data_IF_335724925888
#
_entry.id   IF_335724925888
#
_cell.length_a   1.000
_cell.length_b   1.000
_cell.length_c   1.000
_cell.angle_alpha   90.00
_cell.angle_beta   90.00
_cell.angle_gamma   90.00
#
_symmetry.space_group_name_H-M   'P 1'
#
loop_
_entity.id
_entity.type
_entity.pdbx_description
1 polymer ?
#
# COMPACT_ATOMS: atom_id res chain seq x y z
N UNK A 1 -20.12 16.17 7.82
CA UNK A 1 -19.15 17.16 7.79
C UNK A 1 -18.00 16.51 7.39
N UNK A 2 -17.32 16.61 6.40
CA UNK A 2 -15.50 16.15 6.09
C UNK A 2 -15.55 14.05 6.07
N UNK A 3 -16.56 14.18 4.79
CA UNK A 3 -15.77 12.77 4.22
C UNK A 3 -14.62 12.99 3.57
N UNK A 4 -13.69 12.37 4.27
CA UNK A 4 -11.86 12.65 3.92
C UNK A 4 -12.46 11.42 2.87
N UNK A 5 -11.69 12.02 1.25
CA UNK A 5 -11.77 11.23 -0.25
C UNK A 5 -10.38 10.79 -0.64
N UNK A 6 -10.27 9.62 0.00
CA UNK A 6 -8.96 8.87 -0.19
C UNK A 6 -8.78 8.80 -2.28
N UNK A 7 -7.99 9.25 -2.97
CA UNK A 7 -7.67 8.14 -4.26
C UNK A 7 -6.08 7.53 -3.92
N UNK A 8 -5.94 6.77 -3.65
CA UNK A 8 -4.80 6.17 -3.54
C UNK A 8 -4.91 5.38 -4.95
N UNK A 9 -3.88 5.50 -5.65
CA UNK A 9 -3.11 5.05 -6.94
C UNK A 9 -2.60 4.03 -6.26
N UNK A 10 -3.10 2.48 -6.35
CA UNK A 10 -1.86 0.92 -6.26
C UNK A 10 -1.87 0.75 -7.68
N UNK A 11 0.02 1.17 -8.40
CA UNK A 11 0.05 0.68 -9.78
C UNK A 11 -0.05 -0.62 -9.23
N UNK A 12 -0.21 -1.66 -10.42
CA UNK A 12 0.04 -2.80 -10.19
C UNK A 12 0.42 -3.00 -11.24
N UNK A 13 1.54 -3.35 -11.34
CA UNK A 13 2.81 -4.62 -12.42
C UNK A 13 2.79 -5.23 -12.53
N UNK A 14 2.91 -5.99 -13.72
CA UNK A 14 2.35 -7.67 -13.85
C UNK A 14 3.79 -8.37 -13.33
N UNK A 15 4.94 -7.49 -12.97
CA UNK A 15 5.79 -8.07 -12.06
C UNK A 15 6.17 -9.88 -11.53
N UNK A 16 5.16 -9.96 -11.14
CA UNK A 16 4.89 -11.28 -11.32
C UNK A 16 5.81 -12.43 -12.26
N UNK A 17 6.48 -11.90 -12.93
CA UNK A 17 6.98 -12.89 -14.02
C UNK A 17 8.94 -12.64 -13.67
N UNK A 18 9.45 -11.99 -12.22
CA UNK A 18 10.51 -12.29 -12.19
C UNK A 18 11.47 -11.24 -12.61
N UNK A 19 11.29 -10.89 -13.37
CA UNK A 19 11.62 -9.61 -14.34
C UNK A 19 11.41 -7.98 -13.79
N UNK A 20 12.52 -7.37 -12.92
CA UNK A 20 12.65 -6.44 -12.74
C UNK A 20 11.39 -5.11 -13.55
N UNK A 21 10.78 -4.67 -13.33
CA UNK A 21 9.72 -3.61 -13.60
C UNK A 21 10.86 -2.48 -13.53
N UNK A 22 10.50 -1.74 -15.40
CA UNK A 22 11.85 -0.54 -15.05
C UNK A 22 11.25 0.73 -14.83
N UNK A 23 11.01 1.17 -13.60
CA UNK A 23 10.61 2.44 -13.22
C UNK A 23 10.34 3.32 -14.07
N UNK A 24 11.38 3.73 -14.78
CA UNK A 24 11.79 4.80 -15.54
C UNK A 24 11.17 5.01 -16.54
N UNK A 25 10.16 4.19 -17.09
CA UNK A 25 9.39 3.29 -18.33
C UNK A 25 8.03 4.26 -18.08
N UNK A 26 7.53 4.23 -16.94
CA UNK A 26 6.72 4.32 -16.55
C UNK A 26 6.46 6.39 -15.78
N UNK A 27 5.09 6.68 -17.34
CA UNK A 27 4.57 7.49 -16.93
C UNK A 27 3.66 7.79 -15.77
N UNK A 28 3.92 8.92 -15.14
CA UNK A 28 3.22 9.13 -14.15
C UNK A 28 1.58 9.83 -14.82
N UNK A 29 0.27 9.41 -14.73
CA UNK A 29 -0.65 9.79 -15.33
C UNK A 29 -1.05 11.26 -14.47
N UNK A 30 -1.48 11.86 -15.06
CA UNK A 30 -1.84 13.24 -13.97
C UNK A 30 -2.49 13.52 -13.86
N UNK A 31 -3.35 12.39 -12.77
CA UNK A 31 -4.39 12.29 -12.02
C UNK A 31 -3.45 12.99 -10.48
N UNK A 32 -4.53 13.75 -9.99
CA UNK A 32 -4.27 14.60 -8.61
C UNK A 32 -5.19 13.54 -7.68
N UNK A 33 -4.61 13.18 -6.37
CA UNK A 33 -5.34 12.87 -5.37
C UNK A 33 -5.17 13.63 -3.99
N UNK A 34 -5.87 14.21 -3.15
CA UNK A 34 -5.57 15.26 -2.26
C UNK A 34 -4.41 14.34 -1.05
N UNK A 35 -4.60 12.98 -1.27
CA UNK A 35 -4.07 12.10 -0.53
C UNK A 35 -3.04 11.54 -1.26
N UNK A 36 -2.84 11.65 -1.81
CA UNK A 36 -1.61 10.87 -3.28
C UNK A 36 -1.73 9.91 -3.61
N UNK A 37 -0.69 8.87 -3.72
CA UNK A 37 -0.59 7.76 -4.26
C UNK A 37 0.40 6.86 -3.46
N UNK A 38 -0.01 5.28 -3.81
CA UNK A 38 0.62 4.38 -3.31
C UNK A 38 1.30 3.52 -4.41
N UNK A 39 2.96 3.28 -4.63
CA UNK A 39 3.09 2.66 -5.76
C UNK A 39 3.20 0.91 -5.02
N UNK A 40 2.48 -0.03 -6.22
CA UNK A 40 2.15 -1.26 -5.84
C UNK A 40 3.04 -2.38 -6.91
N UNK A 41 2.94 -3.31 -6.75
CA UNK A 41 3.32 -4.42 -7.95
C UNK A 41 4.62 -4.62 -7.58
N UNK A 42 4.93 -6.05 -7.43
CA UNK A 42 5.97 -6.56 -7.79
C UNK A 42 7.48 -5.64 -6.67
N UNK A 43 7.17 -4.88 -5.65
CA UNK A 43 7.74 -4.53 -4.46
C UNK A 43 8.51 -5.19 -3.71
N UNK A 44 9.57 -5.34 -3.27
CA UNK A 44 10.74 -6.01 -2.36
C UNK A 44 11.66 -5.34 -1.64
N UNK A 45 12.00 -5.71 -0.67
CA UNK A 45 13.44 -5.12 0.07
C UNK A 45 14.23 -4.52 -0.81
N UNK A 46 14.83 -5.58 -2.23
CA UNK A 46 16.06 -4.89 -2.68
C UNK A 46 15.56 -3.86 -3.58
N UNK A 47 14.10 -3.68 -4.28
CA UNK A 47 14.13 -2.85 -5.08
C UNK A 47 13.16 -1.47 -4.40
N UNK A 48 12.93 -1.27 -3.59
CA UNK A 48 11.70 -0.23 -2.70
C UNK A 48 13.00 0.78 -2.70
N UNK A 49 13.91 0.84 -2.80
CA UNK A 49 14.24 2.02 -2.64
C UNK A 49 14.48 2.36 -3.90
N UNK A 50 14.99 2.01 -4.95
CA UNK A 50 15.42 2.49 -5.88
C UNK A 50 13.48 3.16 -6.75
N UNK A 51 12.67 2.39 -6.54
CA UNK A 51 11.38 2.35 -7.00
C UNK A 51 10.87 3.83 -6.10
N UNK A 52 10.60 3.74 -4.85
CA UNK A 52 10.63 5.24 -3.82
C UNK A 52 11.23 6.65 -4.79
N UNK A 53 12.78 6.78 -4.94
CA UNK A 53 13.45 7.61 -5.36
C UNK A 53 13.37 8.18 -6.82
N UNK A 54 12.72 7.20 -7.90
CA UNK A 54 12.44 7.22 -8.90
C UNK A 54 11.23 8.09 -9.12
N UNK A 55 10.31 7.13 -8.43
CA UNK A 55 8.52 7.73 -8.70
C UNK A 55 8.06 8.92 -7.90
N UNK A 56 8.49 9.02 -6.73
CA UNK A 56 8.60 9.40 -5.44
C UNK A 56 7.07 9.50 -5.17
N UNK A 57 6.41 8.08 -4.70
CA UNK A 57 4.78 8.26 -4.35
C UNK A 57 4.76 8.61 -3.12
N UNK A 58 3.76 9.04 -2.34
CA UNK A 58 3.51 8.98 -1.06
C UNK A 58 3.57 8.44 -0.14
N UNK A 59 3.52 6.88 -0.78
CA UNK A 59 3.77 5.76 -0.30
C UNK A 59 4.07 4.57 -0.90
N UNK A 60 3.49 3.41 -0.29
CA UNK A 60 4.00 1.82 -1.05
C UNK A 60 3.11 0.66 -1.02
N UNK A 61 2.88 0.48 -1.34
CA UNK A 61 1.90 -1.26 -1.43
C UNK A 61 2.43 -2.52 -1.27
N UNK A 62 3.00 -3.05 -0.72
CA UNK A 62 3.59 -4.63 -0.58
C UNK A 62 3.13 -5.48 -0.19
N UNK A 63 2.85 -6.68 -1.33
CA UNK A 63 2.21 -7.79 -1.03
C UNK A 63 3.09 -9.07 -1.05
N UNK A 64 3.20 -9.66 -2.41
CA UNK A 64 4.10 -11.19 -1.98
C UNK A 64 5.57 -10.90 -1.64
N UNK A 65 6.35 -9.63 -2.43
CA UNK A 65 7.76 -9.32 -1.69
C UNK A 65 7.98 -9.27 -0.35
N UNK A 66 7.24 -9.31 0.40
CA UNK A 66 7.20 -9.73 1.73
C UNK A 66 6.87 -11.38 1.84
N UNK A 67 6.61 -11.66 1.64
CA UNK A 67 5.99 -13.49 1.64
C UNK A 67 7.42 -14.41 2.21
N UNK A 68 7.29 -15.48 2.67
CA UNK A 68 7.68 -16.63 2.65
C UNK A 68 7.90 -17.56 1.32
N UNK A 69 8.36 -18.49 1.28
CA UNK A 69 8.31 -19.45 -0.21
C UNK A 69 6.94 -20.13 -0.30
N UNK A 70 6.16 -19.98 0.50
CA UNK A 70 4.95 -20.38 -0.16
C UNK A 70 3.81 -19.29 -0.38
N UNK A 71 4.30 -18.13 -0.66
CA UNK A 71 3.73 -16.98 -1.17
C UNK A 71 2.55 -16.39 -0.65
N UNK A 72 2.31 -17.23 0.60
CA UNK A 72 0.85 -16.87 1.32
C UNK A 72 1.66 -15.83 2.78
N UNK A 73 2.22 -16.66 3.56
CA UNK A 73 2.69 -16.09 5.04
C UNK A 73 3.62 -15.18 5.09
N UNK A 74 3.05 -14.16 5.76
CA UNK A 74 4.43 -12.82 5.95
C UNK A 74 5.92 -13.47 6.61
N UNK A 75 7.05 -13.04 5.71
CA UNK A 75 8.16 -13.26 6.64
C UNK A 75 9.14 -11.99 7.72
N UNK A 76 8.89 -12.43 8.45
CA UNK A 76 10.26 -11.06 9.56
C UNK A 76 10.92 -10.73 9.13
N UNK A 77 11.69 -11.36 8.31
CA UNK A 77 13.07 -10.92 7.96
C UNK A 77 12.56 -9.76 6.82
N UNK A 78 11.89 -10.19 5.77
CA UNK A 78 11.62 -9.53 5.18
C UNK A 78 10.98 -8.21 5.09
N UNK A 79 10.00 -8.44 6.16
CA UNK A 79 9.50 -7.21 6.09
C UNK A 79 9.99 -6.29 7.52
N UNK A 80 11.23 -7.05 8.07
CA UNK A 80 11.97 -5.77 8.61
C UNK A 80 12.86 -5.29 7.61
N UNK A 81 13.69 -6.03 6.91
CA UNK A 81 14.70 -5.73 5.77
C UNK A 81 13.38 -4.45 4.77
N UNK A 82 12.03 -4.50 4.65
CA UNK A 82 11.52 -3.78 3.72
C UNK A 82 11.27 -2.60 4.49
N UNK A 83 10.68 -2.40 5.68
CA UNK A 83 10.70 -1.42 6.23
C UNK A 83 11.99 -0.31 6.76
N UNK A 84 12.92 -1.03 6.91
CA UNK A 84 14.02 -0.41 7.23
C UNK A 84 14.89 0.02 5.67
N UNK A 85 14.58 -0.26 5.00
CA UNK A 85 14.76 0.17 3.29
C UNK A 85 14.15 1.37 3.26
N UNK A 86 12.60 1.62 3.61
CA UNK A 86 11.68 2.36 3.39
C UNK A 86 11.98 3.42 4.49
N UNK A 87 12.32 3.59 5.60
CA UNK A 87 12.88 4.24 6.54
C UNK A 87 14.00 5.38 6.46
N UNK A 88 14.87 4.60 5.66
CA UNK A 88 16.68 5.00 5.45
C UNK A 88 16.29 5.99 4.85
N UNK A 89 15.27 6.06 3.67
CA UNK A 89 15.09 7.23 2.47
C UNK A 89 14.56 8.57 3.29
N UNK A 90 13.81 7.90 4.32
CA UNK A 90 13.64 9.44 5.41
C UNK A 90 14.73 10.17 6.19
N UNK A 91 15.82 9.57 6.26
CA UNK A 91 17.17 10.17 6.86
C UNK A 91 17.83 11.30 5.28
N UNK A 92 17.63 10.57 4.38
CA UNK A 92 18.49 10.95 3.25
C UNK A 92 18.00 12.52 2.43
N UNK A 93 16.30 12.43 2.64
CA UNK A 93 15.30 14.02 2.43
C UNK A 93 16.05 14.99 3.10
N UNK A 94 16.18 14.90 4.04
CA UNK A 94 16.78 15.66 4.85
C UNK A 94 18.05 16.67 4.53
N UNK A 95 19.12 15.68 4.15
CA UNK A 95 20.56 16.05 3.42
C UNK A 95 20.19 16.39 1.77
N UNK A 96 20.05 17.48 1.91
CA UNK A 96 19.46 17.98 0.24
C UNK A 96 20.77 18.65 -0.33
N UNK A 97 21.64 18.25 0.27
CA UNK A 97 23.05 18.82 -0.67
C UNK A 97 23.81 18.18 -1.42
N UNK A 98 23.31 16.96 -1.55
CA UNK A 98 24.32 15.85 -2.01
C UNK A 98 23.75 14.66 -3.73
N UNK A 99 24.29 15.14 -4.57
CA UNK A 99 24.18 14.23 -5.99
C UNK A 99 23.91 12.78 -5.77
N UNK A 100 22.61 12.53 -6.32
CA UNK A 100 22.25 11.44 -6.96
C UNK A 100 23.06 9.82 -6.54
N UNK A 101 24.09 10.41 -7.08
CA UNK A 101 24.96 8.73 -7.58
C UNK A 101 25.84 8.58 -5.96
N UNK A 102 26.15 9.48 -4.85
CA UNK A 102 26.09 9.93 -3.56
C UNK A 102 25.08 9.29 -2.92
N UNK A 103 24.10 9.87 -3.25
CA UNK A 103 22.42 8.91 -2.07
C UNK A 103 22.70 7.68 -2.08
N UNK A 104 22.77 6.79 -3.30
CA UNK A 104 22.74 5.43 -3.37
C UNK A 104 23.89 4.97 -2.79
N UNK A 105 25.21 5.49 -2.60
CA UNK A 105 26.50 5.05 -1.98
C UNK A 105 26.08 5.04 -0.65
N UNK A 106 25.98 6.01 0.28
CA UNK A 106 25.48 6.17 1.48
C UNK A 106 23.75 5.07 2.00
N UNK A 107 23.60 4.74 1.17
CA UNK A 107 22.00 3.30 1.19
C UNK A 107 22.98 2.41 1.84
N UNK A 108 24.72 2.32 1.19
CA UNK A 108 24.47 0.87 0.86
C UNK A 108 25.53 0.82 2.23
N UNK A 109 25.84 2.00 2.77
CA UNK A 109 27.01 1.95 3.96
C UNK A 109 26.54 1.99 5.28
N UNK A 110 25.81 2.16 5.70
CA UNK A 110 25.31 2.56 7.06
C UNK A 110 24.74 1.25 7.74
N UNK A 111 25.68 0.56 8.15
CA UNK A 111 26.17 -0.39 9.53
C UNK A 111 26.57 0.53 10.18
N UNK A 112 26.02 0.35 11.77
CA UNK A 112 25.80 0.17 12.69
C UNK A 112 26.64 1.69 13.66
N UNK A 113 25.78 2.38 14.53
CA UNK A 113 26.15 2.86 15.63
C UNK A 113 25.25 3.59 16.69
N UNK A 114 25.07 2.91 17.97
CA UNK A 114 23.81 3.12 18.95
C UNK A 114 24.16 4.33 19.60
N UNK A 115 22.90 4.30 20.42
CA UNK A 115 22.07 5.44 21.75
C UNK A 115 21.62 6.52 21.89
N UNK A 116 20.81 6.78 21.73
CA UNK A 116 19.69 6.71 23.18
C UNK A 116 18.54 6.64 22.75
N UNK A 117 17.49 6.78 23.40
CA UNK A 117 16.26 7.13 23.60
C UNK A 117 15.45 8.53 24.02
N UNK A 118 14.91 9.14 23.11
CA UNK A 118 14.24 10.58 23.71
C UNK A 118 13.01 10.64 23.08
N UNK A 119 11.62 10.00 23.49
CA UNK A 119 10.16 10.57 23.20
C UNK A 119 10.52 12.10 23.03
N UNK A 120 9.82 12.25 21.80
CA UNK A 120 8.68 12.77 20.92
C UNK A 120 8.78 12.54 19.48
N UNK A 121 8.10 11.67 18.64
CA UNK A 121 8.01 11.93 17.26
C UNK A 121 6.82 11.89 17.27
N UNK A 122 6.25 13.67 17.74
CA UNK A 122 4.63 14.11 16.99
C UNK A 122 5.50 14.21 15.07
N UNK A 123 4.67 13.30 14.37
CA UNK A 123 4.49 12.99 12.95
C UNK A 123 5.83 12.47 11.87
N UNK A 124 5.27 11.37 11.02
CA UNK A 124 6.26 10.38 10.70
C UNK A 124 6.36 11.03 9.50
N UNK A 125 7.68 11.31 9.27
CA UNK A 125 8.13 11.72 8.25
C UNK A 125 8.66 11.57 7.14
N UNK A 126 7.62 10.05 6.28
CA UNK A 126 8.00 9.35 5.74
C UNK A 126 7.05 8.56 5.51
N UNK A 127 7.37 7.66 3.54
CA UNK A 127 6.25 7.24 2.94
C UNK A 127 5.17 6.50 3.59
N UNK A 128 4.05 6.42 3.57
CA UNK A 128 3.36 5.55 3.62
C UNK A 128 3.04 4.03 3.47
N UNK A 129 3.59 3.11 4.64
CA UNK A 129 3.85 1.80 3.79
C UNK A 129 2.20 0.84 3.90
N UNK A 130 1.52 0.44 3.43
CA UNK A 130 0.88 -0.70 2.81
C UNK A 130 0.90 -2.10 2.97
N UNK A 131 0.86 -2.84 3.89
CA UNK A 131 0.95 -4.17 3.78
C UNK A 131 -0.18 -5.15 3.19
N UNK A 132 -0.25 -5.33 2.15
CA UNK A 132 -1.17 -6.45 1.91
C UNK A 132 -1.29 -7.74 1.70
N UNK A 133 -2.52 -8.37 1.54
CA UNK A 133 -2.64 -9.58 1.80
C UNK A 133 -2.50 -10.57 2.64
N UNK A 134 -2.90 -9.99 3.82
CA UNK A 134 -2.76 -10.76 5.15
C UNK A 134 -4.19 -11.80 5.42
N UNK A 135 -3.76 -12.74 5.23
CA UNK A 135 -4.50 -14.09 5.68
C UNK A 135 -4.38 -14.78 7.41
N UNK A 136 -3.88 -13.96 8.66
CA UNK A 136 -3.75 -14.57 9.65
C UNK A 136 -3.47 -12.79 10.73
N UNK A 137 -4.66 -13.66 12.15
CA UNK A 137 -4.06 -12.42 13.12
C UNK A 137 -2.43 -12.08 13.24
N UNK A 138 -1.73 -13.11 13.56
CA UNK A 138 -0.21 -13.04 13.76
C UNK A 138 0.78 -12.01 12.71
N UNK A 139 0.24 -12.09 11.27
CA UNK A 139 0.46 -12.03 10.19
C UNK A 139 0.47 -10.09 10.35
N UNK A 140 -0.91 -9.88 10.40
CA UNK A 140 -1.46 -8.40 10.76
C UNK A 140 -0.60 -7.66 11.75
N UNK A 141 -0.72 -8.38 12.92
CA UNK A 141 0.28 -8.23 14.20
C UNK A 141 1.52 -7.41 13.84
N UNK A 142 2.55 -8.72 13.05
CA UNK A 142 3.94 -8.56 13.00
C UNK A 142 4.01 -7.05 11.73
N UNK A 143 3.25 -7.20 10.99
CA UNK A 143 3.31 -5.71 10.15
C UNK A 143 2.88 -4.74 10.76
N UNK A 144 1.93 -4.79 11.59
CA UNK A 144 1.73 -3.53 12.21
C UNK A 144 2.99 -3.03 13.36
N UNK A 145 3.02 -3.61 13.69
CA UNK A 145 4.43 -3.89 14.99
C UNK A 145 5.64 -3.13 13.98
N UNK A 146 6.07 -3.88 12.56
CA UNK A 146 6.82 -3.31 12.47
C UNK A 146 6.96 -2.06 11.59
N UNK A 147 5.92 -1.06 11.51
CA UNK A 147 5.24 0.22 11.31
C UNK A 147 4.50 0.33 10.21
N UNK A 148 3.66 -0.70 9.45
CA UNK A 148 2.58 -0.40 8.48
C UNK A 148 1.91 0.48 9.10
N UNK A 149 1.36 1.33 8.29
CA UNK A 149 0.05 2.71 8.15
C UNK A 149 -0.80 1.49 7.94
N UNK A 150 -1.19 0.93 7.08
CA UNK A 150 -2.19 0.58 6.11
C UNK A 150 -1.85 -0.79 5.95
N UNK A 151 -2.86 -1.97 6.73
CA UNK A 151 -3.15 -3.47 6.53
C UNK A 151 -4.42 -3.84 5.01
N UNK A 152 -4.00 -4.45 4.55
CA UNK A 152 -4.87 -5.10 3.84
C UNK A 152 -4.72 -6.55 3.45
N UNK A 153 -6.10 -6.58 3.40
CA UNK A 153 -6.90 -8.02 3.38
C UNK A 153 -8.09 -8.14 1.99
N UNK A 154 -7.75 -9.45 1.32
CA UNK A 154 -8.69 -9.85 -0.03
C UNK A 154 -10.48 -10.68 1.07
N UNK A 155 -11.28 -9.80 0.65
CA UNK A 155 -12.48 -10.45 1.00
C UNK A 155 -13.03 -10.66 -0.70
N UNK A 156 -12.14 -11.19 -1.95
CA UNK A 156 -12.74 -11.83 -2.89
C UNK A 156 -12.45 -13.16 -2.69
N UNK A 157 -13.38 -14.49 -2.82
CA UNK A 157 -13.15 -15.90 -2.91
C UNK A 157 -12.85 -16.33 -3.60
N UNK A 158 -12.33 -15.81 -5.03
CA UNK A 158 -11.29 -16.58 -5.90
C UNK A 158 -9.60 -16.03 -5.74
N UNK A 159 -9.35 -15.61 -4.86
CA UNK A 159 -7.99 -15.10 -4.64
C UNK A 159 -7.56 -16.39 -3.61
N UNK A 160 -6.13 -16.55 -3.74
CA UNK A 160 -5.16 -17.51 -2.91
C UNK A 160 -4.94 -16.71 -1.77
N UNK A 161 -5.15 -15.71 -1.33
CA UNK A 161 -4.95 -14.73 -0.31
C UNK A 161 -6.26 -14.00 0.73
N UNK A 162 -7.02 -14.76 0.20
CA UNK A 162 -8.48 -14.73 0.88
C UNK A 162 -8.87 -14.92 2.21
N UNK A 163 -9.49 -14.18 2.81
CA UNK A 163 -9.91 -14.26 4.16
C UNK A 163 -11.57 -14.49 4.45
N UNK A 164 -11.85 -15.04 5.24
CA UNK A 164 -13.63 -14.94 5.42
C UNK A 164 -14.11 -13.70 6.31
N UNK A 165 -15.13 -13.34 6.69
CA UNK A 165 -15.39 -12.06 7.24
C UNK A 165 -15.03 -12.33 8.78
N UNK A 166 -15.05 -13.17 9.09
CA UNK A 166 -14.74 -13.89 10.70
C UNK A 166 -13.48 -13.34 11.30
N UNK A 167 -12.45 -13.58 10.25
CA UNK A 167 -11.15 -13.62 10.37
C UNK A 167 -11.03 -12.47 9.64
N UNK A 168 -11.23 -11.59 9.13
CA UNK A 168 -11.27 -10.19 8.45
C UNK A 168 -11.70 -9.45 9.51
N UNK A 169 -12.71 -9.66 10.38
CA UNK A 169 -12.79 -8.67 11.47
C UNK A 169 -11.78 -8.89 13.06
N UNK A 170 -11.17 -10.29 12.94
CA UNK A 170 -10.13 -10.42 14.10
C UNK A 170 -8.49 -10.00 13.34
N UNK A 171 -8.60 -9.67 11.79
CA UNK A 171 -7.37 -9.10 11.18
C UNK A 171 -7.59 -7.36 11.44
N UNK A 172 -8.80 -6.76 11.43
CA UNK A 172 -9.05 -5.46 11.43
C UNK A 172 -8.92 -5.21 12.97
N UNK A 173 -9.18 -5.77 13.88
CA UNK A 173 -9.17 -5.68 15.44
C UNK A 173 -7.43 -5.73 15.45
N UNK A 174 -6.42 -7.00 15.16
CA UNK A 174 -5.09 -6.75 15.31
C UNK A 174 -4.51 -5.43 14.74
N UNK A 175 -4.84 -5.13 13.55
CA UNK A 175 -4.37 -3.94 13.18
C UNK A 175 -4.53 -2.97 13.92
N UNK A 176 -5.96 -2.16 14.25
CA UNK A 176 -5.68 -1.10 15.25
C UNK A 176 -5.62 -1.23 16.40
N UNK A 177 -5.69 -2.19 17.31
CA UNK A 177 -4.51 -2.66 18.55
C UNK A 177 -2.95 -1.67 18.84
N UNK A 178 -2.58 -1.78 17.49
CA UNK A 178 -1.36 -1.76 17.07
C UNK A 178 -1.31 -0.62 16.12
N UNK A 179 -1.79 0.30 16.11
CA UNK A 179 -2.35 2.22 15.51
C UNK A 179 -2.08 1.81 13.86
N UNK A 180 -2.51 0.41 12.97
CA UNK A 180 -2.54 0.64 11.78
C UNK A 180 -3.87 0.64 11.12
N UNK A 181 -4.34 1.18 10.24
CA UNK A 181 -5.90 1.11 9.38
C UNK A 181 -5.98 0.18 8.72
N UNK A 182 -6.74 -0.91 8.30
CA UNK A 182 -7.35 -1.73 7.86
C UNK A 182 -8.47 -1.42 6.84
N UNK A 183 -7.92 -2.52 5.58
CA UNK A 183 -8.53 -2.25 4.31
C UNK A 183 -8.80 -3.49 3.73
N UNK A 184 -10.20 -3.22 3.32
CA UNK A 184 -10.91 -4.42 2.63
C UNK A 184 -10.49 -4.07 1.10
N UNK A 185 -10.12 -5.52 0.29
CA UNK A 185 -9.97 -5.61 -1.05
C UNK A 185 -11.27 -5.91 -1.63
N UNK A 186 -11.78 -5.58 -2.45
CA UNK A 186 -12.99 -5.71 -2.82
C UNK A 186 -12.86 -5.60 -4.67
N UNK A 187 -13.30 -6.97 -4.80
CA UNK A 187 -13.06 -7.57 -6.68
C UNK A 187 -14.67 -7.78 -7.51
N UNK A 188 -15.15 -7.16 -8.07
CA UNK A 188 -16.31 -6.66 -8.68
C UNK A 188 -17.55 -6.92 -7.87
N UNK A 189 -17.30 -6.67 -6.35
CA UNK A 189 -18.58 -6.91 -5.66
C UNK A 189 -18.92 -5.57 -5.68
N UNK A 190 -20.26 -5.76 -5.34
CA UNK A 190 -21.56 -4.49 -5.75
C UNK A 190 -21.74 -3.76 -4.77
N UNK A 191 -22.07 -2.54 -4.64
CA UNK A 191 -22.36 -1.65 -3.19
C UNK A 191 -23.42 -2.15 -1.79
N UNK A 192 -24.19 -2.93 -2.12
CA UNK A 192 -24.84 -3.59 -0.92
C UNK A 192 -23.70 -4.92 -0.57
N UNK A 193 -22.91 -5.44 -0.76
CA UNK A 193 -22.15 -6.69 -0.76
C UNK A 193 -21.01 -5.76 0.12
N UNK A 194 -20.31 -4.46 -0.61
CA UNK A 194 -19.19 -4.10 0.04
C UNK A 194 -19.74 -3.17 1.46
N UNK A 195 -20.99 -2.61 1.45
CA UNK A 195 -21.15 -2.13 3.08
C UNK A 195 -21.58 -3.06 3.57
N UNK A 196 -22.25 -4.41 3.62
CA UNK A 196 -22.64 -5.00 4.52
C UNK A 196 -21.28 -5.79 5.19
N UNK A 197 -19.96 -5.86 4.37
CA UNK A 197 -18.90 -6.73 4.75
C UNK A 197 -18.19 -5.47 5.42
N UNK A 198 -17.90 -4.14 5.12
CA UNK A 198 -17.51 -3.25 5.66
C UNK A 198 -18.04 -3.54 6.72
N UNK A 199 -19.13 -2.99 7.06
CA UNK A 199 -19.68 -3.22 8.50
C UNK A 199 -19.77 -4.36 9.34
N UNK A 200 -19.49 -5.58 8.93
CA UNK A 200 -19.09 -6.86 9.70
C UNK A 200 -17.80 -6.48 10.24
N UNK A 201 -17.36 -6.37 9.68
CA UNK A 201 -15.71 -6.14 9.70
C UNK A 201 -14.70 -5.02 10.49
N UNK A 202 -16.00 -3.50 10.36
CA UNK A 202 -15.63 -2.37 10.76
C UNK A 202 -14.84 -1.80 10.53
N UNK A 203 -15.00 -2.03 8.70
CA UNK A 203 -13.79 -1.31 8.12
C UNK A 203 -14.23 -0.26 7.63
N UNK A 204 -13.17 1.07 7.77
CA UNK A 204 -13.68 2.31 7.16
C UNK A 204 -12.80 2.80 5.55
N UNK A 205 -12.08 2.01 5.42
CA UNK A 205 -10.96 1.57 4.12
C UNK A 205 -11.24 0.68 3.36
N UNK A 206 -12.13 1.03 2.20
CA UNK A 206 -11.96 0.28 0.78
C UNK A 206 -11.11 0.22 -0.19
N UNK A 207 -10.69 -0.87 -1.08
CA UNK A 207 -9.68 -1.06 -2.07
C UNK A 207 -10.64 -1.67 -3.10
N UNK A 208 -10.98 -1.04 -4.22
CA UNK A 208 -11.80 -1.43 -5.14
C UNK A 208 -11.11 -1.77 -6.55
N UNK A 209 -11.13 -2.91 -6.72
CA UNK A 209 -10.52 -3.46 -7.87
C UNK A 209 -11.61 -4.10 -8.68
N UNK A 210 -11.26 -4.01 -10.28
CA UNK A 210 -12.38 -5.09 -10.99
C UNK A 210 -13.22 -3.89 -11.44
N UNK A 211 -13.75 -3.66 -12.53
CA UNK A 211 -14.92 -2.73 -13.24
C UNK A 211 -16.27 -3.05 -12.57
N UNK A 212 -16.65 -3.77 -11.85
CA UNK A 212 -17.81 -3.90 -10.92
C UNK A 212 -17.75 -3.14 -10.09
N UNK A 213 -16.77 -3.22 -8.97
CA UNK A 213 -16.61 -2.90 -8.07
C UNK A 213 -16.12 -0.84 -7.99
N UNK A 214 -15.45 -0.49 -9.38
CA UNK A 214 -15.40 0.61 -9.72
C UNK A 214 -16.95 1.28 -10.31
N UNK A 215 -17.63 0.72 -10.98
CA UNK A 215 -19.10 1.07 -11.16
C UNK A 215 -19.61 1.81 -10.31
N UNK A 216 -19.15 1.17 -8.95
CA UNK A 216 -20.65 1.65 -7.45
C UNK A 216 -19.39 3.06 -6.94
N UNK A 217 -18.79 3.18 -7.71
CA UNK A 217 -18.18 4.80 -7.12
C UNK A 217 -19.24 6.10 -6.59
N UNK A 218 -20.41 6.13 -7.78
CA UNK A 218 -21.07 6.97 -7.25
C UNK A 218 -22.15 6.93 -5.56
N UNK A 219 -22.03 5.66 -5.80
CA UNK A 219 -22.55 5.43 -4.22
C UNK A 219 -21.69 5.50 -3.32
N UNK A 220 -20.40 5.14 -3.46
CA UNK A 220 -19.43 5.25 -2.20
C UNK A 220 -19.18 6.54 -2.06
N UNK A 221 -18.50 7.62 -2.57
CA UNK A 221 -18.45 8.77 -1.99
C UNK A 221 -19.14 9.38 -1.59
N UNK A 222 -20.70 8.45 -1.00
CA UNK A 222 -21.38 9.69 0.33
C UNK A 222 -21.23 8.47 1.36
N UNK A 223 -20.26 7.23 1.63
CA UNK A 223 -20.68 6.70 2.53
C UNK A 223 -19.05 6.13 3.04
N UNK A 224 -18.30 5.68 2.20
CA UNK A 224 -16.94 5.54 2.53
C UNK A 224 -15.77 5.90 2.34
N UNK A 225 -14.31 5.94 2.57
CA UNK A 225 -13.25 6.11 1.47
C UNK A 225 -12.84 5.20 1.15
N UNK A 226 -12.20 5.46 0.10
CA UNK A 226 -12.02 4.17 -1.11
C UNK A 226 -10.61 4.28 -1.55
N UNK A 227 -10.00 3.60 -1.92
CA UNK A 227 -8.80 3.43 -2.94
C UNK A 227 -9.15 3.08 -4.56
N UNK A 228 -8.35 3.02 -5.26
CA UNK A 228 -8.70 2.95 -6.83
C UNK A 228 -7.64 2.57 -7.79
N UNK A 229 -7.43 1.16 -7.86
CA UNK A 229 -6.48 0.54 -8.08
C UNK A 229 -6.51 1.19 -9.66
N UNK A 230 -5.57 1.26 -10.31
CA UNK A 230 -4.70 1.63 -11.69
C UNK A 230 -3.80 0.68 -12.19
N UNK A 231 -3.63 -0.38 -13.02
CA UNK A 231 -3.37 -1.39 -13.69
C UNK A 231 -2.14 -0.65 -15.01
N UNK A 232 -1.03 -0.94 -14.55
CA UNK A 232 0.36 -0.55 -15.83
C UNK A 232 0.50 -1.57 -16.32
N UNK A 233 0.90 -1.96 -17.90
CA UNK A 233 1.52 -2.71 -18.40
C UNK A 233 2.90 -3.03 -18.23
N UNK A 234 4.02 -3.66 -18.56
CA UNK A 234 5.16 -4.06 -18.50
C UNK A 234 6.36 -2.57 -18.89
N UNK A 235 5.40 -1.92 -19.85
CA UNK A 235 6.00 -1.14 -20.79
C UNK A 235 5.49 0.41 -19.45
N UNK A 236 4.72 0.13 -18.76
CA UNK A 236 4.09 0.99 -18.05
C UNK A 236 3.11 2.20 -18.46
N UNK A 237 2.32 1.68 -19.58
CA UNK A 237 1.24 1.46 -19.83
C UNK A 237 -0.27 1.28 -19.70
N UNK A 238 -0.79 2.87 -18.72
CA UNK A 238 -2.02 2.72 -18.19
C UNK A 238 -3.07 1.53 -18.87
N UNK A 239 -3.69 0.24 -18.10
CA UNK A 239 -4.62 -0.67 -18.76
C UNK A 239 -5.96 0.00 -18.22
N UNK A 240 -6.06 1.25 -17.44
CA UNK A 240 -7.49 1.01 -17.21
C UNK A 240 -7.15 2.37 -16.60
N UNK A 241 -8.65 3.35 -16.64
CA UNK A 241 -8.49 4.70 -16.39
C UNK A 241 -9.38 5.45 -15.13
N UNK A 242 -9.60 6.18 -14.90
CA UNK A 242 -10.21 6.62 -14.05
C UNK A 242 -11.24 7.49 -14.54
N UNK A 243 -12.63 8.14 -14.84
CA UNK A 243 -13.37 9.41 -15.63
C UNK A 243 -12.83 10.42 -15.04
N UNK A 244 -13.06 11.72 -15.89
CA UNK A 244 -13.08 12.85 -15.13
C UNK A 244 -13.77 13.02 -14.11
N UNK A 245 -14.94 12.67 -14.43
CA UNK A 245 -16.26 13.06 -13.73
C UNK A 245 -15.88 12.13 -12.08
N UNK A 246 -15.78 10.62 -12.34
CA UNK A 246 -15.25 10.14 -10.82
C UNK A 246 -13.89 10.72 -10.34
N UNK A 247 -12.90 11.23 -11.22
CA UNK A 247 -11.51 11.82 -10.58
C UNK A 247 -12.22 13.10 -10.07
N UNK A 248 -12.83 14.29 -10.26
CA UNK A 248 -13.45 15.16 -9.73
C UNK A 248 -13.64 14.95 -8.63
N UNK A 249 -14.82 13.81 -8.09
CA UNK A 249 -15.27 13.47 -7.19
C UNK A 249 -14.60 12.71 -6.08
N UNK A 250 -13.60 12.52 -6.70
CA UNK A 250 -12.98 11.57 -5.33
C UNK A 250 -11.63 12.71 -4.86
N UNK A 251 -11.36 13.55 -5.83
CA UNK A 251 -10.80 15.12 -5.29
C UNK A 251 -11.67 15.52 -4.45
#
# INVERSE_FOLDING_TARGET
>A
MCVVKFLNFTFFSDACSGKGFNWQKFQIPSIKSKHGWLLAGGLHPYNVCEAIATLKPDGVDVSSGICSINGIQKDPLRISSFMSKVNSLQFISQSRSLPLAKRMKACLISEFSSSSPLENVSQRAGPIVKMCGITSVRDAELVARAGASLIGFILWPNSKRFVSLSLAKEISKAARDHRAEPVGVFVDDDFGTMLKSSDAVDLEFLQLHGDGSRAEIPLLLRTKPFTYVLHADENGKLLNQISNEDSSLVD
#
